data_IF_518615848808
#
_entry.id   IF_518615848808
#
_cell.length_a   1.000
_cell.length_b   1.000
_cell.length_c   1.000
_cell.angle_alpha   90.00
_cell.angle_beta   90.00
_cell.angle_gamma   90.00
#
_symmetry.space_group_name_H-M   'P 1'
#
loop_
_entity.id
_entity.type
_entity.pdbx_description
1 polymer ?
#
# COMPACT_ATOMS: atom_id res chain seq x y z
N UNK A 1 -36.47 47.95 39.97
CA UNK A 1 -34.95 47.22 40.63
C UNK A 1 -34.46 46.73 40.25
N UNK A 2 -33.67 46.26 39.43
CA UNK A 2 -32.20 45.50 38.92
C UNK A 2 -32.60 44.22 38.67
N UNK A 3 -33.69 44.21 36.76
CA UNK A 3 -33.26 42.96 36.43
C UNK A 3 -31.88 42.16 35.80
N UNK A 4 -30.62 43.19 35.38
CA UNK A 4 -29.96 42.80 35.03
C UNK A 4 -29.13 41.87 35.69
N UNK A 5 -29.64 41.24 36.88
CA UNK A 5 -28.63 40.38 36.88
C UNK A 5 -29.00 38.83 37.10
N UNK A 6 -30.15 38.64 36.53
CA UNK A 6 -30.39 37.22 36.04
C UNK A 6 -30.08 36.57 34.40
N UNK A 7 -30.34 38.11 33.69
CA UNK A 7 -29.37 38.16 32.36
C UNK A 7 -27.64 37.74 31.87
N UNK A 8 -27.26 38.36 33.16
CA UNK A 8 -25.63 38.08 33.12
C UNK A 8 -25.45 36.72 33.50
N UNK A 9 -26.06 35.71 34.55
CA UNK A 9 -25.97 34.31 34.72
C UNK A 9 -26.50 33.61 33.50
N UNK A 10 -27.42 33.80 33.21
CA UNK A 10 -27.77 33.32 31.24
C UNK A 10 -27.01 32.92 30.92
N UNK A 11 -26.41 34.63 30.56
CA UNK A 11 -25.03 34.43 29.19
C UNK A 11 -23.42 33.85 29.66
N UNK A 12 -23.09 33.69 30.93
CA UNK A 12 -22.10 33.08 30.70
C UNK A 12 -22.86 31.52 30.76
N UNK A 13 -23.83 30.72 31.46
CA UNK A 13 -24.23 29.87 31.13
C UNK A 13 -24.63 28.93 29.73
N UNK A 14 -24.64 30.50 28.64
CA UNK A 14 -24.92 29.77 27.66
C UNK A 14 -23.31 29.96 26.69
N UNK A 15 -22.57 30.93 27.33
CA UNK A 15 -20.89 31.05 26.86
C UNK A 15 -20.09 29.60 27.29
N UNK A 16 -20.17 29.04 28.61
CA UNK A 16 -19.97 27.95 29.02
C UNK A 16 -20.75 26.74 28.18
N UNK A 17 -21.62 26.64 27.87
CA UNK A 17 -22.14 25.77 26.96
C UNK A 17 -21.80 25.63 25.20
N UNK A 18 -21.49 26.64 24.92
CA UNK A 18 -20.98 27.54 23.66
C UNK A 18 -19.25 26.26 23.40
N UNK A 19 -18.60 26.93 24.73
CA UNK A 19 -17.73 25.94 24.92
C UNK A 19 -16.97 24.80 25.30
N UNK A 20 -17.86 24.16 25.90
CA UNK A 20 -18.22 22.94 25.69
C UNK A 20 -18.65 22.15 24.54
N UNK A 21 -19.41 22.65 24.19
CA UNK A 21 -19.96 22.07 22.47
C UNK A 21 -18.50 22.66 21.85
N UNK A 22 -17.79 23.53 21.80
CA UNK A 22 -16.59 24.30 20.83
C UNK A 22 -15.65 22.62 20.98
N UNK A 23 -14.89 22.32 22.10
CA UNK A 23 -14.01 21.67 22.96
C UNK A 23 -14.60 20.40 22.39
N UNK A 24 -16.18 19.85 22.40
CA UNK A 24 -16.08 18.45 22.07
C UNK A 24 -16.29 17.97 20.05
N UNK A 25 -16.40 19.10 19.70
CA UNK A 25 -16.37 19.36 18.46
C UNK A 25 -15.08 19.15 17.51
N UNK A 26 -14.36 19.89 18.27
CA UNK A 26 -12.82 19.94 18.02
C UNK A 26 -11.94 18.37 18.60
N UNK A 27 -12.02 17.81 19.61
CA UNK A 27 -11.83 16.66 19.80
C UNK A 27 -12.75 15.64 18.36
N UNK A 28 -13.57 15.76 18.11
CA UNK A 28 -14.60 14.96 17.05
C UNK A 28 -13.91 14.84 16.06
N UNK A 29 -13.74 15.78 15.50
CA UNK A 29 -12.88 16.46 14.26
C UNK A 29 -11.77 15.79 14.46
N UNK A 30 -10.36 15.94 15.49
CA UNK A 30 -9.70 15.74 15.57
C UNK A 30 -9.35 13.73 15.13
N UNK A 31 -10.30 13.00 16.24
CA UNK A 31 -10.15 11.84 16.38
C UNK A 31 -11.32 11.10 14.99
N UNK A 32 -11.61 11.98 14.12
CA UNK A 32 -11.78 12.04 12.72
C UNK A 32 -11.06 11.90 11.74
N UNK A 33 -10.03 12.55 12.07
CA UNK A 33 -8.71 13.01 11.20
C UNK A 33 -7.82 12.18 11.00
N UNK A 34 -7.46 11.66 12.40
CA UNK A 34 -6.65 10.19 12.76
C UNK A 34 -6.85 9.10 12.55
N UNK A 35 -8.13 8.96 12.57
CA UNK A 35 -9.10 7.81 11.78
C UNK A 35 -8.86 7.27 10.67
N UNK A 36 -9.64 8.83 9.78
CA UNK A 36 -9.06 8.89 8.28
C UNK A 36 -7.58 8.58 8.03
N UNK A 37 -6.55 9.15 8.40
CA UNK A 37 -5.23 9.04 8.06
C UNK A 37 -4.94 7.41 8.29
N UNK A 38 -5.08 6.74 9.62
CA UNK A 38 -5.09 5.62 9.79
C UNK A 38 -5.83 4.57 8.80
N UNK A 39 -7.16 4.94 8.43
CA UNK A 39 -7.81 4.37 7.39
C UNK A 39 -7.09 4.48 5.48
N UNK A 40 -6.62 5.46 5.45
CA UNK A 40 -5.81 5.99 4.14
C UNK A 40 -4.53 4.57 4.25
N UNK A 41 -3.59 4.85 5.54
CA UNK A 41 -2.48 4.18 5.46
C UNK A 41 -3.11 2.31 5.43
N UNK A 42 -4.28 2.12 5.98
CA UNK A 42 -4.30 0.60 5.98
C UNK A 42 -5.00 0.10 4.45
N UNK A 43 -5.57 1.07 3.73
CA UNK A 43 -6.03 1.28 2.53
C UNK A 43 -4.77 0.87 1.78
N UNK A 44 -3.68 1.67 1.66
CA UNK A 44 -2.23 1.87 1.15
C UNK A 44 -1.84 0.57 1.26
N UNK A 45 -1.62 -0.02 2.53
CA UNK A 45 -1.50 -1.44 2.73
C UNK A 45 -1.86 -2.55 2.48
N UNK A 46 -3.38 -2.81 2.36
CA UNK A 46 -4.44 -3.39 1.84
C UNK A 46 -3.56 -4.03 0.23
N UNK A 47 -4.10 -2.45 -0.56
CA UNK A 47 -3.57 -2.16 -1.75
C UNK A 47 -1.93 -2.71 -2.56
N UNK A 48 -1.32 -2.73 -1.61
CA UNK A 48 0.04 -2.89 -1.47
C UNK A 48 0.81 -4.73 -1.46
N UNK A 49 -0.34 -5.14 -0.45
CA UNK A 49 -0.61 -6.44 -0.18
C UNK A 49 -0.95 -7.27 -1.58
N UNK A 50 -2.08 -6.16 -1.83
CA UNK A 50 -2.84 -7.36 -3.26
C UNK A 50 -1.94 -7.41 -4.23
N UNK A 51 -1.28 -6.08 -4.88
CA UNK A 51 -0.64 -6.27 -5.74
C UNK A 51 0.98 -6.88 -5.65
N UNK A 52 1.52 -6.73 -4.54
CA UNK A 52 2.55 -8.16 -4.57
C UNK A 52 2.42 -9.26 -4.18
N UNK A 53 0.84 -9.23 -4.22
CA UNK A 53 0.77 -10.86 -4.13
C UNK A 53 0.21 -11.63 -5.29
N UNK A 54 -0.33 -10.60 -6.32
CA UNK A 54 -0.89 -10.53 -7.72
C UNK A 54 0.53 -11.03 -8.36
N UNK A 55 1.69 -10.31 -7.97
CA UNK A 55 3.41 -10.49 -8.26
C UNK A 55 3.55 -11.93 -8.62
N UNK A 56 3.57 -12.31 -7.19
CA UNK A 56 4.21 -13.44 -6.80
C UNK A 56 3.34 -14.74 -7.04
N UNK A 57 1.95 -14.25 -7.67
CA UNK A 57 0.96 -15.54 -8.16
C UNK A 57 1.78 -15.60 -9.77
N UNK A 58 2.25 -14.32 -10.13
CA UNK A 58 2.77 -14.44 -11.94
C UNK A 58 4.12 -14.88 -11.68
N UNK A 59 4.97 -14.77 -10.59
CA UNK A 59 6.40 -14.89 -10.69
C UNK A 59 6.01 -17.03 -10.35
N UNK A 60 5.14 -17.27 -9.61
CA UNK A 60 4.86 -18.81 -9.90
C UNK A 60 4.06 -19.21 -11.34
N UNK A 61 3.74 -18.50 -12.00
CA UNK A 61 3.00 -19.21 -12.62
C UNK A 61 3.70 -19.20 -14.04
N UNK A 62 5.22 -18.33 -14.68
CA UNK A 62 6.13 -18.06 -14.81
C UNK A 62 6.96 -19.53 -15.04
N UNK A 63 7.00 -20.25 -14.11
CA UNK A 63 7.61 -21.59 -13.83
C UNK A 63 9.16 -21.24 -13.84
N UNK A 64 9.47 -19.89 -13.68
CA UNK A 64 11.50 -19.63 -13.74
C UNK A 64 11.48 -19.37 -15.00
N UNK A 65 10.62 -19.01 -16.01
CA UNK A 65 10.94 -18.43 -17.53
C UNK A 65 10.75 -16.87 -16.95
N UNK A 66 11.82 -15.97 -16.95
CA UNK A 66 11.74 -14.65 -17.02
C UNK A 66 10.92 -13.97 -18.22
N UNK A 67 10.85 -14.12 -18.93
CA UNK A 67 10.16 -13.89 -20.56
C UNK A 67 8.61 -13.81 -20.39
N UNK A 68 8.47 -14.98 -19.98
CA UNK A 68 7.14 -15.31 -19.36
C UNK A 68 7.21 -14.58 -17.97
N UNK A 69 7.72 -14.15 -17.31
CA UNK A 69 7.35 -13.09 -16.33
C UNK A 69 6.78 -11.81 -16.81
N UNK A 70 8.07 -11.44 -17.45
CA UNK A 70 7.72 -10.12 -18.47
C UNK A 70 6.72 -9.83 -19.14
N UNK A 71 6.49 -10.79 -19.86
CA UNK A 71 4.77 -11.29 -20.81
C UNK A 71 3.56 -10.74 -19.75
N UNK A 72 3.44 -11.42 -18.68
CA UNK A 72 3.03 -11.79 -17.49
C UNK A 72 2.61 -9.78 -16.53
N UNK A 73 3.53 -9.43 -16.72
CA UNK A 73 3.29 -8.23 -15.68
C UNK A 73 3.19 -6.73 -16.70
N UNK A 74 3.65 -7.13 -18.08
CA UNK A 74 3.34 -6.31 -19.31
C UNK A 74 4.32 -5.27 -18.66
N UNK A 75 5.95 -5.66 -18.89
CA UNK A 75 7.20 -5.15 -18.19
C UNK A 75 8.52 -5.51 -18.45
N UNK A 76 9.37 -4.87 -19.00
CA UNK A 76 10.75 -4.98 -19.56
C UNK A 76 11.46 -5.40 -18.45
N UNK A 77 12.56 -6.36 -18.38
CA UNK A 77 13.19 -7.13 -17.33
C UNK A 77 14.88 -5.94 -17.67
N UNK A 78 14.94 -5.56 -16.42
CA UNK A 78 16.08 -4.64 -16.13
C UNK A 78 16.85 -5.36 -15.12
N UNK A 79 17.96 -5.90 -16.11
CA UNK A 79 19.08 -6.59 -15.18
C UNK A 79 18.43 -7.17 -13.90
N UNK A 80 17.49 -8.25 -14.08
CA UNK A 80 17.19 -9.32 -12.79
C UNK A 80 15.57 -8.70 -12.34
N UNK A 81 15.67 -7.50 -12.76
CA UNK A 81 14.89 -6.67 -11.75
C UNK A 81 13.64 -6.17 -12.85
N UNK A 82 12.10 -6.02 -12.28
CA UNK A 82 10.94 -6.15 -12.87
C UNK A 82 10.43 -4.66 -11.63
N UNK A 83 10.10 -3.21 -13.13
CA UNK A 83 9.80 -2.61 -12.22
C UNK A 83 8.48 -2.02 -12.35
N UNK A 84 7.05 -1.88 -11.70
CA UNK A 84 6.05 -1.23 -12.05
C UNK A 84 5.64 -0.45 -11.08
N UNK A 85 5.28 0.58 -12.30
CA UNK A 85 4.51 2.45 -11.39
C UNK A 85 3.38 2.27 -11.37
N UNK A 86 3.07 2.77 -10.29
CA UNK A 86 1.22 2.89 -10.24
C UNK A 86 1.22 4.76 -9.81
N UNK A 87 0.08 5.48 -9.87
CA UNK A 87 -0.35 6.46 -9.67
C UNK A 87 -0.98 6.32 -7.93
N UNK A 88 -1.41 7.39 -7.41
CA UNK A 88 -1.89 7.46 -6.00
C UNK A 88 -3.49 7.05 -6.08
N UNK A 89 -3.62 6.14 -7.37
CA UNK A 89 -5.20 5.68 -7.10
C UNK A 89 -4.73 3.98 -7.58
N UNK A 90 -3.28 3.37 -7.37
CA UNK A 90 -2.92 2.13 -7.68
C UNK A 90 -3.60 1.81 -9.46
N UNK A 91 -3.63 2.36 -10.12
CA UNK A 91 -3.36 2.54 -11.59
C UNK A 91 -1.96 2.62 -12.22
N UNK A 92 -1.91 1.57 -13.02
CA UNK A 92 -0.58 0.89 -13.40
C UNK A 92 -0.06 2.19 -14.73
N UNK A 93 1.62 2.35 -14.49
CA UNK A 93 2.20 3.61 -15.33
C UNK A 93 2.97 2.85 -16.23
N UNK A 94 3.07 3.49 -17.29
CA UNK A 94 4.71 3.32 -17.44
C UNK A 94 5.26 4.16 -18.13
N UNK A 95 5.47 5.18 -17.50
CA UNK A 95 6.64 6.60 -17.67
C UNK A 95 5.79 6.67 -16.44
N UNK A 96 7.19 7.43 -15.55
CA UNK A 96 7.87 8.28 -14.55
C UNK A 96 7.30 9.42 -13.44
N UNK A 97 6.27 10.00 -14.75
CA UNK A 97 6.34 11.48 -14.34
C UNK A 97 4.97 11.73 -13.36
N UNK A 98 4.01 10.55 -13.20
CA UNK A 98 3.13 10.41 -11.98
C UNK A 98 3.05 9.61 -11.15
N UNK A 99 4.33 8.82 -10.59
CA UNK A 99 4.46 7.80 -10.08
C UNK A 99 4.86 8.03 -8.47
N UNK A 100 3.59 7.29 -7.85
CA UNK A 100 3.34 7.61 -6.74
C UNK A 100 4.20 6.27 -5.74
N UNK A 101 3.25 5.17 -6.34
CA UNK A 101 4.29 3.51 -5.63
C UNK A 101 5.08 2.95 -6.85
N UNK A 102 6.32 2.47 -6.21
CA UNK A 102 6.51 1.87 -7.18
C UNK A 102 6.46 -0.03 -6.77
N UNK A 103 6.18 -1.11 -7.29
CA UNK A 103 6.47 -2.15 -6.68
C UNK A 103 7.80 -3.10 -7.58
N UNK A 104 8.62 -3.63 -6.90
CA UNK A 104 10.13 -3.81 -7.53
C UNK A 104 9.95 -5.14 -7.14
N UNK A 105 10.25 -6.38 -7.99
CA UNK A 105 10.33 -7.62 -8.01
C UNK A 105 12.05 -8.18 -9.05
N UNK A 106 12.98 -8.47 -7.46
CA UNK A 106 14.12 -9.07 -7.95
C UNK A 106 13.97 -10.32 -8.03
N UNK A 107 14.39 -11.26 -9.09
CA UNK A 107 14.04 -13.03 -9.49
C UNK A 107 15.75 -12.86 -9.18
N UNK A 108 15.75 -14.22 -8.44
CA UNK A 108 16.94 -14.79 -8.64
C UNK A 108 16.81 -16.11 -9.14
N UNK A 109 17.72 -17.17 -9.78
CA UNK A 109 17.52 -18.42 -9.73
C UNK A 109 18.91 -18.69 -9.72
N UNK A 110 19.10 -19.64 -8.52
CA UNK A 110 20.67 -20.15 -8.10
C UNK A 110 20.94 -21.71 -9.22
N UNK A 111 21.93 -21.98 -8.56
CA UNK A 111 22.79 -22.90 -9.19
C UNK A 111 22.03 -24.79 -8.57
N UNK A 112 21.16 -24.31 -7.36
CA UNK A 112 20.37 -25.30 -6.92
C UNK A 112 18.85 -25.36 -7.78
N UNK A 113 18.76 -24.82 -8.96
CA UNK A 113 17.50 -24.65 -9.80
C UNK A 113 16.54 -24.33 -8.28
N UNK A 114 16.72 -23.36 -7.17
CA UNK A 114 16.17 -22.80 -6.36
C UNK A 114 15.90 -20.87 -6.67
N UNK A 115 14.39 -20.93 -7.18
CA UNK A 115 14.18 -19.84 -7.47
C UNK A 115 13.29 -18.91 -6.39
N UNK A 116 14.27 -17.92 -6.01
CA UNK A 116 14.10 -16.76 -5.15
C UNK A 116 13.54 -15.39 -5.66
N UNK A 117 12.34 -15.57 -4.90
CA UNK A 117 11.81 -13.66 -5.54
C UNK A 117 12.26 -13.02 -4.54
N UNK A 118 12.13 -11.67 -5.00
CA UNK A 118 12.09 -10.52 -3.47
C UNK A 118 11.04 -9.19 -3.99
N UNK A 119 10.00 -9.17 -3.39
CA UNK A 119 8.93 -8.61 -4.41
C UNK A 119 8.50 -7.16 -3.31
N UNK A 120 8.73 -6.03 -3.30
CA UNK A 120 8.96 -4.64 -2.28
C UNK A 120 7.99 -4.11 -2.88
N UNK A 121 7.02 -3.28 -1.80
CA UNK A 121 6.37 -2.03 -2.30
C UNK A 121 6.82 -1.24 -1.66
N UNK A 122 6.82 0.18 -2.68
CA UNK A 122 7.45 1.49 -1.44
C UNK A 122 6.45 2.75 -2.00
N UNK A 123 6.75 3.41 -1.27
CA UNK A 123 5.95 4.67 -1.57
C UNK A 123 7.34 5.59 -1.42
N UNK A 124 7.15 7.26 -1.93
CA UNK A 124 8.54 7.82 -2.24
C UNK A 124 9.35 7.91 -1.03
N UNK A 125 9.44 7.05 0.15
CA UNK A 125 9.84 7.46 1.43
C UNK A 125 10.07 6.19 2.06
N UNK A 126 8.94 5.36 2.12
CA UNK A 126 9.44 4.00 2.73
C UNK A 126 9.04 2.73 2.04
N UNK A 127 9.27 1.39 2.76
CA UNK A 127 8.59 0.13 2.34
C UNK A 127 7.34 0.22 2.65
N UNK A 128 6.63 0.07 1.56
CA UNK A 128 5.63 -0.54 2.78
C UNK A 128 5.07 -1.83 3.02
N UNK A 129 5.14 -2.29 2.36
CA UNK A 129 4.79 -4.25 2.43
C UNK A 129 6.60 -4.81 1.50
N UNK A 130 6.54 -6.31 1.72
CA UNK A 130 7.60 -7.21 1.38
C UNK A 130 7.48 -8.26 1.49
N UNK A 131 7.33 -8.88 0.08
CA UNK A 131 6.81 -10.63 0.05
C UNK A 131 8.46 -11.15 -0.37
N UNK A 132 8.17 -12.55 0.45
CA UNK A 132 9.86 -13.38 -0.35
C UNK A 132 8.70 -14.45 -0.74
N UNK A 133 9.44 -15.23 -1.91
CA UNK A 133 8.91 -16.28 -2.29
C UNK A 133 10.43 -17.18 -2.37
N UNK A 134 10.12 -18.24 -2.19
CA UNK A 134 11.32 -19.50 -2.01
C UNK A 134 10.60 -20.71 -2.77
N UNK A 135 11.23 -20.57 -3.92
CA UNK A 135 10.48 -22.35 -4.41
C UNK A 135 11.87 -22.87 -5.34
N UNK A 136 11.69 -24.13 -5.01
CA UNK A 136 12.09 -25.33 -6.05
C UNK A 136 11.57 -25.11 -7.55
N UNK A 137 13.12 -24.84 -8.37
CA UNK A 137 12.20 -25.80 -9.55
C UNK A 137 12.90 -26.69 -9.49
N UNK A 138 12.07 -27.98 -9.65
CA UNK A 138 12.23 -29.13 -9.80
C UNK A 138 11.90 -29.31 -11.36
N UNK A 139 12.61 -30.16 -11.78
CA UNK A 139 12.75 -30.64 -13.58
C UNK A 139 11.42 -31.99 -13.60
N UNK A 140 10.08 -31.21 -13.73
CA UNK A 140 9.31 -31.97 -14.37
C UNK A 140 9.50 -32.13 -15.91
N UNK A 141 10.54 -32.15 -16.66
CA UNK A 141 10.09 -33.03 -17.59
C UNK A 141 11.11 -34.38 -17.72
N UNK A 142 10.58 -35.12 -16.88
CA UNK A 142 11.36 -36.70 -16.63
C UNK A 142 10.30 -37.92 -16.38
N UNK A 143 9.29 -37.81 -17.85
CA UNK A 143 8.55 -39.35 -17.65
C UNK A 143 7.59 -39.01 -18.62
N UNK A 144 8.40 -39.28 -19.96
CA UNK A 144 7.41 -40.84 -20.99
C UNK A 144 7.04 -41.80 -20.60
N UNK A 145 5.43 -41.74 -20.81
CA UNK A 145 5.21 -42.79 -21.52
C UNK A 145 3.57 -42.15 -22.08
#
# INVERSE_FOLDING_TARGET
>A
MNQSSKSRYFLVELLVNCLLFAVSAAVCVAILVHANMAGKKSATLSMAVSEAQNVAESVKASGGDLRVLGSLLDTEEEGGVYILLYDANWQRLFDDSDAVYELRVVVNIDNENMLQSDISVTDEKDVIYTLRILRYLDAERGERI
#
